data_IF_467055106356
#
_entry.id   IF_467055106356
#
_cell.length_a   1.000
_cell.length_b   1.000
_cell.length_c   1.000
_cell.angle_alpha   90.00
_cell.angle_beta   90.00
_cell.angle_gamma   90.00
#
_symmetry.space_group_name_H-M   'P 1'
#
loop_
_entity.id
_entity.type
_entity.pdbx_description
1 polymer ?
#
# COMPACT_ATOMS: atom_id res chain seq x y z
N UNK A 1 33.93 0.69 7.09
CA UNK A 1 33.18 0.12 6.69
C UNK A 1 32.01 -1.16 7.30
N UNK A 2 31.28 -1.40 8.32
CA UNK A 2 30.77 -2.87 8.43
C UNK A 2 30.30 -3.60 7.82
N UNK A 3 30.52 -5.15 7.94
CA UNK A 3 30.06 -5.60 6.68
C UNK A 3 28.80 -6.97 7.64
N UNK A 4 28.32 -7.00 7.26
CA UNK A 4 26.68 -7.82 7.81
C UNK A 4 26.59 -8.91 7.07
N UNK A 5 26.10 -10.08 7.26
CA UNK A 5 26.00 -11.31 6.05
C UNK A 5 24.57 -12.11 6.76
N UNK A 6 24.04 -12.17 5.59
CA UNK A 6 22.50 -12.63 5.69
C UNK A 6 22.53 -13.61 5.01
N UNK A 7 21.08 -14.15 5.16
CA UNK A 7 20.15 -15.19 4.14
C UNK A 7 19.03 -14.36 3.29
N UNK A 8 18.54 -13.60 3.56
CA UNK A 8 18.03 -12.34 2.89
C UNK A 8 17.86 -11.36 3.60
N UNK A 9 18.05 -10.04 2.78
CA UNK A 9 18.15 -8.43 2.74
C UNK A 9 17.21 -7.97 2.35
N UNK A 10 15.89 -7.03 2.85
CA UNK A 10 14.80 -6.51 2.20
C UNK A 10 15.19 -5.15 2.61
N UNK A 11 14.69 -4.45 1.49
CA UNK A 11 14.94 -2.91 1.29
C UNK A 11 13.47 -2.29 1.37
N UNK A 12 12.97 -1.72 2.66
CA UNK A 12 12.13 -1.10 2.81
C UNK A 12 11.07 -1.94 4.41
N UNK A 13 10.71 -1.14 5.09
CA UNK A 13 9.99 -1.78 6.17
C UNK A 13 8.51 -1.06 6.50
N UNK A 14 7.74 -1.33 5.26
CA UNK A 14 6.13 -0.77 5.02
C UNK A 14 5.96 -2.14 5.18
N UNK A 15 4.55 -2.66 5.04
CA UNK A 15 3.20 -3.23 4.79
C UNK A 15 4.10 -4.35 4.29
N UNK A 16 4.68 -4.56 2.93
CA UNK A 16 5.23 -5.46 1.59
C UNK A 16 6.35 -5.71 2.68
N UNK A 17 7.27 -5.03 3.01
CA UNK A 17 8.51 -5.62 3.48
C UNK A 17 8.44 -6.82 4.71
N UNK A 18 7.83 -5.78 6.03
CA UNK A 18 7.47 -6.24 7.01
C UNK A 18 6.51 -7.65 7.14
N UNK A 19 5.44 -7.96 5.94
CA UNK A 19 5.36 -8.98 5.11
C UNK A 19 5.95 -10.25 4.88
N UNK A 20 6.90 -9.34 3.85
CA UNK A 20 7.60 -10.71 3.71
C UNK A 20 9.02 -11.10 4.52
N UNK A 21 9.72 -10.06 5.37
CA UNK A 21 10.14 -10.53 6.53
C UNK A 21 9.58 -11.28 7.55
N UNK A 22 8.67 -11.41 8.00
CA UNK A 22 7.66 -12.31 8.44
C UNK A 22 7.21 -13.90 7.94
N UNK A 23 6.97 -13.89 6.69
CA UNK A 23 6.47 -14.96 6.29
C UNK A 23 8.28 -15.79 5.62
N UNK A 24 9.39 -14.91 5.49
CA UNK A 24 10.35 -15.81 5.36
C UNK A 24 10.83 -16.12 7.14
N UNK A 25 10.63 -15.98 7.86
CA UNK A 25 11.01 -15.96 9.21
C UNK A 25 10.38 -17.53 9.61
N UNK A 26 8.68 -17.22 9.06
CA UNK A 26 7.89 -18.51 9.79
C UNK A 26 8.39 -19.55 9.02
N UNK A 27 8.60 -19.38 7.23
CA UNK A 27 9.03 -20.61 6.55
C UNK A 27 10.69 -21.26 7.10
N UNK A 28 11.64 -20.48 7.43
CA UNK A 28 12.56 -21.30 8.09
C UNK A 28 13.29 -20.16 9.15
N UNK A 29 12.82 -20.67 10.65
CA UNK A 29 13.46 -19.93 12.00
C UNK A 29 14.46 -20.14 11.97
N UNK A 30 15.59 -20.79 10.70
CA UNK A 30 17.17 -20.63 10.77
C UNK A 30 17.57 -19.93 9.79
N UNK A 31 16.97 -18.89 9.23
CA UNK A 31 17.28 -17.66 8.37
C UNK A 31 17.31 -16.35 9.25
N UNK A 32 18.75 -15.51 8.72
CA UNK A 32 18.91 -14.37 9.14
C UNK A 32 18.62 -13.08 8.43
N UNK A 33 17.92 -12.24 8.85
CA UNK A 33 16.92 -11.60 7.56
C UNK A 33 17.66 -10.29 8.31
N UNK A 34 17.75 -9.45 7.22
CA UNK A 34 17.65 -7.96 7.36
C UNK A 34 16.86 -7.50 6.96
N UNK A 35 16.00 -6.57 7.66
CA UNK A 35 15.29 -5.58 7.03
C UNK A 35 15.59 -4.17 7.47
N UNK A 36 15.81 -3.13 6.15
CA UNK A 36 16.19 -1.75 6.34
C UNK A 36 15.77 -1.45 5.70
N UNK A 37 15.22 0.06 6.29
CA UNK A 37 14.31 1.19 5.86
C UNK A 37 14.97 2.17 6.58
N UNK A 38 14.77 3.60 5.61
CA UNK A 38 15.35 4.71 5.66
C UNK A 38 14.16 5.83 6.60
N UNK A 39 13.57 5.40 7.26
CA UNK A 39 12.53 5.64 7.93
C UNK A 39 12.63 4.30 8.98
N UNK A 40 11.92 4.61 10.58
CA UNK A 40 11.17 4.18 11.51
C UNK A 40 10.07 3.46 11.23
N UNK A 41 9.90 1.88 10.86
CA UNK A 41 9.00 1.34 9.94
C UNK A 41 7.68 2.00 10.01
N UNK A 42 6.69 2.46 11.64
CA UNK A 42 5.66 2.88 11.79
C UNK A 42 5.46 4.68 10.74
N UNK A 43 6.55 4.52 10.52
CA UNK A 43 6.79 5.90 9.29
C UNK A 43 6.29 5.96 8.22
N UNK A 44 6.41 4.53 7.67
CA UNK A 44 6.24 4.60 5.91
C UNK A 44 5.04 4.57 5.88
N UNK A 45 4.41 4.79 3.91
CA UNK A 45 3.72 5.54 3.61
C UNK A 45 2.25 4.53 4.20
N UNK A 46 2.68 3.31 4.24
CA UNK A 46 1.48 2.09 4.38
C UNK A 46 0.62 2.86 5.78
N UNK A 47 1.69 3.40 7.03
CA UNK A 47 0.53 4.20 7.75
C UNK A 47 -0.92 5.81 6.97
N UNK A 48 -0.44 5.57 6.19
CA UNK A 48 -1.55 6.77 5.36
C UNK A 48 -2.74 5.88 4.83
N UNK A 49 -2.78 5.08 4.47
CA UNK A 49 -4.23 4.42 3.78
C UNK A 49 -5.10 3.91 5.15
N UNK A 50 -5.88 5.36 4.61
CA UNK A 50 -7.49 5.58 5.56
C UNK A 50 -8.35 4.29 5.17
N UNK A 51 -8.40 4.23 3.74
CA UNK A 51 -9.93 3.73 3.69
C UNK A 51 -10.02 2.05 3.70
N UNK A 52 -9.25 1.44 3.84
CA UNK A 52 -9.33 0.01 3.84
C UNK A 52 -8.33 -0.70 3.04
N UNK A 53 -9.02 -2.14 2.33
CA UNK A 53 -8.47 -3.29 1.64
C UNK A 53 -9.35 -3.73 1.56
N UNK A 54 -9.45 -4.35 0.05
CA UNK A 54 -10.96 -4.61 -0.35
C UNK A 54 -10.21 -6.81 -0.25
N UNK A 55 -11.45 -7.55 0.48
CA UNK A 55 -11.18 -9.03 0.12
C UNK A 55 -12.52 -9.18 0.51
N UNK A 56 -12.99 -10.79 -0.45
CA UNK A 56 -13.95 -11.21 0.05
C UNK A 56 -14.17 -11.85 1.29
N UNK A 57 -15.50 -11.57 1.74
CA UNK A 57 -16.06 -11.83 3.11
C UNK A 57 -17.64 -12.16 3.21
N UNK A 58 -18.70 -11.48 2.21
CA UNK A 58 -19.60 -11.68 2.18
C UNK A 58 -20.36 -13.38 1.42
N UNK A 59 -21.36 -13.39 1.39
CA UNK A 59 -22.01 -14.84 0.99
C UNK A 59 -22.58 -14.66 -0.21
N UNK A 60 -23.27 -13.28 -0.42
CA UNK A 60 -23.63 -12.15 -1.78
C UNK A 60 -22.10 -12.44 -2.00
N UNK A 61 -21.31 -11.63 -2.31
CA UNK A 61 -19.97 -11.95 -2.86
C UNK A 61 -18.88 -13.17 -3.04
N UNK A 62 -18.07 -12.85 -4.20
CA UNK A 62 -17.28 -13.81 -4.65
C UNK A 62 -16.34 -13.62 -5.63
N UNK A 63 -15.15 -14.85 -5.54
CA UNK A 63 -13.69 -14.41 -6.17
C UNK A 63 -13.99 -13.74 -7.28
N UNK A 64 -15.14 -14.32 -8.22
CA UNK A 64 -15.45 -14.18 -9.88
C UNK A 64 -16.12 -12.55 -9.68
N UNK A 65 -16.45 -11.90 -8.83
CA UNK A 65 -17.05 -10.82 -8.59
C UNK A 65 -15.89 -9.88 -8.95
N UNK A 66 -15.26 -10.10 -7.55
CA UNK A 66 -13.80 -9.54 -7.08
C UNK A 66 -13.35 -9.57 -8.17
N UNK A 67 -12.82 -10.32 -9.17
CA UNK A 67 -11.91 -10.31 -10.41
C UNK A 67 -12.40 -9.87 -10.90
N UNK A 68 -13.86 -9.66 -11.41
CA UNK A 68 -14.05 -8.78 -12.40
C UNK A 68 -14.22 -7.50 -12.22
N UNK A 69 -14.60 -6.74 -11.34
CA UNK A 69 -14.25 -5.77 -10.37
C UNK A 69 -12.86 -5.08 -10.69
N UNK A 70 -12.40 -6.25 -10.11
CA UNK A 70 -10.85 -5.46 -10.45
C UNK A 70 -9.83 -5.28 -11.91
N UNK A 71 -10.60 -6.07 -12.37
CA UNK A 71 -10.22 -6.34 -14.12
C UNK A 71 -10.72 -5.04 -15.20
N UNK A 72 -11.84 -4.76 -14.63
CA UNK A 72 -12.85 -4.04 -15.26
C UNK A 72 -12.38 -2.55 -14.16
N UNK A 73 -12.11 -2.31 -13.10
CA UNK A 73 -11.16 -1.09 -12.75
C UNK A 73 -9.90 -0.52 -13.22
N UNK A 74 -9.07 -1.73 -13.62
CA UNK A 74 -7.52 -1.52 -14.45
C UNK A 74 -7.99 -1.64 -15.80
N UNK A 75 -9.23 -0.88 -16.24
CA UNK A 75 -9.91 -0.66 -18.16
C UNK A 75 -9.46 -1.75 -18.66
N UNK A 76 -9.37 -3.43 -18.31
CA UNK A 76 -8.83 -4.29 -18.47
C UNK A 76 -7.48 -4.62 -19.26
N UNK A 77 -6.55 -3.79 -18.38
CA UNK A 77 -5.01 -3.71 -18.86
C UNK A 77 -4.26 -4.55 -17.59
N UNK A 78 -5.43 -5.46 -17.01
CA UNK A 78 -4.32 -5.88 -15.55
C UNK A 78 -3.80 -7.38 -16.49
N UNK A 79 -2.68 -8.25 -15.26
CA UNK A 79 -2.53 -9.29 -15.77
C UNK A 79 -3.24 -10.23 -15.12
N UNK A 80 -4.59 -11.00 -15.70
CA UNK A 80 -5.29 -11.88 -15.25
C UNK A 80 -5.24 -12.66 -14.31
N UNK A 81 -4.00 -13.58 -14.39
CA UNK A 81 -3.43 -14.51 -13.32
C UNK A 81 -3.14 -13.81 -12.19
N UNK A 82 -2.48 -12.63 -12.58
CA UNK A 82 -2.22 -11.99 -10.64
C UNK A 82 -3.03 -11.59 -10.42
N UNK A 83 -4.43 -11.04 -10.55
CA UNK A 83 -5.88 -10.67 -10.13
C UNK A 83 -6.12 -12.27 -9.69
N UNK A 84 -6.61 -13.12 -10.55
CA UNK A 84 -7.33 -14.11 -10.07
C UNK A 84 -6.07 -14.39 -8.42
N UNK A 85 -4.96 -14.50 -8.61
CA UNK A 85 -4.11 -14.70 -7.25
C UNK A 85 -4.32 -13.86 -6.04
N UNK A 86 -4.60 -12.72 -6.05
CA UNK A 86 -4.79 -11.51 -5.34
C UNK A 86 -6.04 -11.84 -5.15
N UNK A 87 -7.25 -11.98 -5.87
CA UNK A 87 -8.34 -12.07 -4.94
C UNK A 87 -8.63 -13.68 -4.16
N UNK A 88 -8.10 -14.66 -4.46
CA UNK A 88 -8.05 -15.62 -3.83
C UNK A 88 -7.53 -15.71 -2.59
N UNK A 89 -6.22 -15.19 -2.32
CA UNK A 89 -5.73 -14.77 -1.44
C UNK A 89 -5.96 -13.90 -0.60
N UNK A 90 -6.44 -12.90 -0.61
CA UNK A 90 -6.88 -11.09 -0.01
C UNK A 90 -7.03 -11.92 1.17
N UNK A 91 -8.88 -12.82 1.11
CA UNK A 91 -9.08 -13.13 2.58
C UNK A 91 -8.21 -13.72 3.74
N UNK A 92 -7.33 -14.64 3.01
CA UNK A 92 -6.42 -15.10 3.80
C UNK A 92 -5.84 -14.02 4.71
N UNK A 93 -5.20 -13.30 4.11
CA UNK A 93 -3.92 -12.05 4.57
C UNK A 93 -4.95 -11.63 5.53
N UNK A 94 -6.34 -10.98 5.01
CA UNK A 94 -6.99 -10.28 6.11
C UNK A 94 -7.51 -11.05 7.35
N UNK A 95 -7.90 -11.85 7.30
CA UNK A 95 -7.82 -12.83 8.27
C UNK A 95 -6.54 -13.24 8.99
N UNK A 96 -5.62 -13.26 8.57
CA UNK A 96 -4.00 -13.33 9.43
C UNK A 96 -3.45 -12.40 10.25
N UNK A 97 -4.06 -11.13 9.27
CA UNK A 97 -3.40 -10.04 9.82
C UNK A 97 -4.75 -9.75 11.55
N UNK A 98 -6.10 -10.29 11.52
CA UNK A 98 -6.86 -10.46 12.23
C UNK A 98 -6.29 -10.98 13.28
N UNK A 99 -6.03 -12.49 12.94
CA UNK A 99 -5.29 -13.46 14.34
C UNK A 99 -4.00 -12.48 14.96
N UNK A 100 -3.38 -11.76 14.04
CA UNK A 100 -2.09 -11.35 14.68
C UNK A 100 -2.31 -9.78 15.86
N UNK A 101 -3.93 -9.55 15.64
CA UNK A 101 -4.78 -8.51 16.69
C UNK A 101 -5.07 -6.95 15.46
N UNK A 102 -5.03 -7.08 14.57
CA UNK A 102 -5.63 -6.11 13.52
C UNK A 102 -6.86 -5.76 13.97
N UNK A 103 -7.09 -4.23 14.79
CA UNK A 103 -8.73 -4.15 15.24
C UNK A 103 -9.27 -3.82 14.17
N UNK A 104 -9.96 -4.72 13.02
CA UNK A 104 -11.13 -4.62 12.46
C UNK A 104 -12.16 -3.58 12.96
N UNK A 105 -12.87 -3.21 12.37
CA UNK A 105 -13.95 -2.67 12.63
C UNK A 105 -15.05 -3.49 13.08
N UNK A 106 -16.36 -3.55 13.87
CA UNK A 106 -17.33 -4.78 13.96
C UNK A 106 -18.51 -4.25 13.69
N UNK A 107 -19.50 -4.96 13.49
CA UNK A 107 -20.43 -4.85 13.47
C UNK A 107 -21.70 -5.10 15.38
N UNK A 108 -22.68 -4.98 15.19
CA UNK A 108 -22.91 -5.37 16.48
C UNK A 108 -22.82 -7.11 17.23
N UNK A 109 -23.00 -7.93 16.15
CA UNK A 109 -23.36 -9.04 16.27
C UNK A 109 -21.78 -9.98 16.66
N UNK A 110 -20.61 -8.93 16.34
CA UNK A 110 -19.36 -9.12 16.36
C UNK A 110 -18.56 -9.54 15.41
N UNK A 111 -19.06 -9.71 13.79
CA UNK A 111 -18.80 -10.19 13.19
C UNK A 111 -17.65 -8.77 12.40
N UNK A 112 -16.96 -9.35 11.55
CA UNK A 112 -16.14 -8.23 10.44
C UNK A 112 -17.33 -6.73 9.63
N UNK A 113 -17.08 -5.55 10.29
CA UNK A 113 -17.63 -4.67 9.30
C UNK A 113 -16.97 -4.76 7.90
N UNK A 114 -17.39 -4.48 6.32
CA UNK A 114 -17.00 -4.21 5.42
C UNK A 114 -18.00 -2.72 4.91
N UNK A 115 -17.48 -2.15 4.38
CA UNK A 115 -17.67 -0.72 3.61
C UNK A 115 -17.52 -1.10 2.20
N UNK A 116 -18.72 -0.16 0.86
CA UNK A 116 -18.30 0.12 0.18
C UNK A 116 -17.31 1.72 -0.30
N UNK A 117 -16.58 1.63 -1.16
CA UNK A 117 -15.66 3.03 -1.60
C UNK A 117 -16.63 3.13 -3.29
N UNK A 118 -15.82 4.18 -3.38
CA UNK A 118 -16.55 4.86 -5.03
C UNK A 118 -16.22 3.83 -5.85
N UNK A 119 -17.41 3.50 -6.74
CA UNK A 119 -17.61 2.86 -8.10
C UNK A 119 -17.93 1.83 -7.19
N UNK A 120 -17.70 0.83 -6.14
CA UNK A 120 -17.86 -0.43 -5.16
C UNK A 120 -19.96 -1.04 -5.47
N UNK A 121 -20.15 -2.18 -5.97
CA UNK A 121 -21.61 -2.13 -6.17
C UNK A 121 -21.71 -3.02 -4.63
N UNK A 122 -20.68 -4.31 -4.27
CA UNK A 122 -20.75 -4.56 -2.97
C UNK A 122 -19.58 -4.50 -1.91
N UNK A 123 -20.42 -4.95 -0.93
CA UNK A 123 -19.02 -4.35 0.44
C UNK A 123 -18.10 -5.55 0.39
N UNK A 124 -16.76 -5.33 0.26
CA UNK A 124 -15.65 -5.90 0.49
C UNK A 124 -14.71 -5.50 1.19
N UNK A 125 -14.87 -4.08 1.75
CA UNK A 125 -13.56 -3.10 2.04
C UNK A 125 -13.31 -3.33 3.59
N UNK A 126 -12.16 -4.41 4.07
CA UNK A 126 -12.28 -4.24 5.15
C UNK A 126 -11.76 -2.94 5.80
N UNK A 127 -11.93 -2.52 7.08
CA UNK A 127 -11.47 -1.39 7.63
C UNK A 127 -11.09 -1.16 8.62
N UNK A 128 -10.83 0.03 9.69
CA UNK A 128 -10.48 0.08 11.03
C UNK A 128 -10.82 1.37 11.18
N UNK A 129 -11.83 2.29 11.46
CA UNK A 129 -12.18 3.47 11.13
C UNK A 129 -11.67 4.04 10.01
N UNK A 130 -10.99 5.16 9.67
CA UNK A 130 -10.35 5.67 9.65
C UNK A 130 -9.22 5.98 9.61
N UNK A 131 -8.33 5.11 10.01
CA UNK A 131 -7.29 4.53 10.83
C UNK A 131 -6.21 3.30 9.74
N UNK A 132 -6.87 2.45 8.75
CA UNK A 132 -6.78 1.32 8.56
C UNK A 132 -4.88 0.77 8.17
N UNK A 133 -4.29 1.29 7.87
CA UNK A 133 -3.04 1.57 7.31
C UNK A 133 -2.24 1.05 8.47
N UNK A 134 -2.76 2.79 9.73
CA UNK A 134 -2.19 2.49 10.74
C UNK A 134 -1.84 1.47 11.62
N UNK A 135 -3.28 0.83 11.58
CA UNK A 135 -3.28 -0.54 12.64
C UNK A 135 -2.66 -1.56 11.54
N UNK A 136 -2.87 -1.44 10.56
CA UNK A 136 -2.42 -2.84 9.77
C UNK A 136 -0.81 -2.97 9.58
N UNK A 137 -0.44 -2.00 9.91
CA UNK A 137 1.14 -1.41 9.80
C UNK A 137 1.74 -2.03 11.32
N UNK A 138 1.08 -1.10 12.12
CA UNK A 138 1.63 -1.57 13.33
C UNK A 138 1.30 -3.06 14.25
N UNK A 139 0.43 -4.05 13.25
CA UNK A 139 0.17 -5.21 13.58
C UNK A 139 0.98 -6.03 12.83
N UNK A 140 1.81 -5.69 11.84
CA UNK A 140 2.66 -6.57 11.07
C UNK A 140 4.08 -5.68 11.65
N UNK A 141 4.24 -4.73 12.20
CA UNK A 141 5.12 -4.31 13.05
C UNK A 141 5.62 -4.80 14.70
N UNK A 142 4.42 -5.05 15.27
CA UNK A 142 4.34 -6.21 16.69
C UNK A 142 4.31 -7.09 16.07
N UNK A 143 4.00 -8.18 15.24
CA UNK A 143 4.35 -9.32 14.85
C UNK A 143 5.71 -9.31 14.46
N UNK A 144 6.58 -8.85 13.60
CA UNK A 144 7.88 -9.02 13.25
C UNK A 144 8.81 -8.77 14.14
N UNK A 145 8.85 -7.91 15.87
CA UNK A 145 9.03 -8.08 17.11
C UNK A 145 9.70 -9.63 17.45
N UNK A 146 8.17 -10.37 17.55
CA UNK A 146 8.77 -11.71 17.81
C UNK A 146 9.24 -12.76 17.25
N UNK A 147 9.78 -12.49 15.83
CA UNK A 147 10.78 -13.04 15.20
C UNK A 147 12.35 -12.67 15.48
N UNK A 148 13.07 -13.07 16.48
CA UNK A 148 14.66 -12.53 16.47
C UNK A 148 15.40 -12.77 15.65
N UNK A 149 15.22 -13.75 14.30
CA UNK A 149 16.16 -13.66 13.06
C UNK A 149 16.14 -12.65 12.16
N UNK A 150 14.94 -11.98 12.42
CA UNK A 150 14.59 -10.20 11.46
C UNK A 150 15.30 -9.35 12.41
N UNK A 151 16.77 -8.90 11.96
CA UNK A 151 17.83 -7.52 12.59
C UNK A 151 17.40 -6.69 12.04
N UNK A 152 16.63 -5.47 12.41
CA UNK A 152 16.22 -4.15 11.58
C UNK A 152 17.73 -3.25 11.70
N UNK A 153 17.37 -2.82 10.40
CA UNK A 153 18.75 -1.60 10.20
C UNK A 153 17.55 -0.43 9.94
N UNK A 154 16.72 0.29 10.94
CA UNK A 154 16.00 1.47 11.02
C UNK A 154 17.12 3.03 10.81
N UNK A 155 16.40 3.91 10.41
CA UNK A 155 17.14 5.03 9.69
C UNK A 155 18.17 4.76 8.37
N UNK A 156 18.57 3.65 8.08
CA UNK A 156 19.79 3.54 7.15
C UNK A 156 18.92 3.39 6.01
N UNK A 157 19.74 4.40 4.68
CA UNK A 157 19.46 4.64 3.46
C UNK A 157 19.69 4.03 2.65
N UNK A 158 19.26 2.93 1.91
CA UNK A 158 19.87 2.08 1.09
C UNK A 158 20.74 3.00 -0.19
N UNK A 159 21.66 2.94 -0.17
CA UNK A 159 22.47 4.29 -1.78
C UNK A 159 22.40 2.94 -2.68
N UNK A 160 22.63 1.76 -2.71
CA UNK A 160 22.47 0.76 -3.76
C UNK A 160 22.25 -0.77 -3.63
N UNK A 161 22.21 -1.70 -4.39
CA UNK A 161 22.15 -3.67 -4.47
C UNK A 161 23.71 -3.35 -4.86
N UNK A 162 23.98 -4.33 -4.39
CA UNK A 162 25.14 -5.07 -4.94
C UNK A 162 25.03 -6.38 -5.92
N UNK A 163 25.49 -5.96 -7.15
CA UNK A 163 25.29 -7.15 -8.08
C UNK A 163 26.95 -8.03 -8.55
N UNK A 164 27.05 -8.81 -8.78
CA UNK A 164 28.47 -9.66 -9.11
C UNK A 164 27.43 -10.50 -10.05
N UNK A 165 28.07 -10.68 -11.21
CA UNK A 165 27.56 -11.32 -12.84
C UNK A 165 26.40 -11.53 -12.89
N UNK A 166 25.37 -10.46 -12.76
CA UNK A 166 24.21 -10.64 -12.88
C UNK A 166 23.40 -10.82 -11.72
N UNK A 167 23.86 -11.40 -10.25
CA UNK A 167 22.88 -11.99 -9.79
C UNK A 167 23.02 -10.96 -8.34
N UNK A 168 22.14 -10.70 -7.44
CA UNK A 168 22.12 -9.46 -6.29
C UNK A 168 22.87 -10.19 -5.41
N UNK A 169 23.65 -9.45 -4.37
CA UNK A 169 24.35 -9.96 -3.66
C UNK A 169 24.08 -9.41 -2.33
N UNK A 170 23.75 -8.30 -2.19
CA UNK A 170 23.52 -7.64 -0.75
C UNK A 170 22.90 -6.19 -1.24
N UNK A 171 23.33 -5.60 -0.63
CA UNK A 171 23.22 -4.36 -0.68
C UNK A 171 24.30 -3.24 0.60
N UNK A 172 24.46 -2.03 -0.38
CA UNK A 172 24.92 -1.17 0.62
C UNK A 172 24.15 -0.07 0.88
N UNK A 173 24.64 0.22 2.48
CA UNK A 173 23.77 1.25 3.00
C UNK A 173 24.14 2.16 4.32
N UNK A 174 23.59 3.10 4.33
CA UNK A 174 24.05 4.69 4.81
C UNK A 174 23.29 4.51 6.40
N UNK A 175 23.90 4.67 7.79
CA UNK A 175 23.50 4.37 8.43
C UNK A 175 22.89 6.60 8.38
N UNK A 176 22.26 6.79 8.75
CA UNK A 176 21.48 8.26 8.68
C UNK A 176 21.89 9.36 9.86
N UNK A 177 21.87 8.09 11.09
CA UNK A 177 22.23 8.84 12.37
C UNK A 177 23.76 9.34 12.54
N UNK A 178 24.51 7.99 11.79
CA UNK A 178 26.38 8.67 12.36
C UNK A 178 26.48 8.88 10.69
N UNK A 179 26.52 8.79 9.38
CA UNK A 179 26.71 8.97 7.85
C UNK A 179 27.58 8.11 8.09
N UNK A 180 27.94 6.61 8.96
CA UNK A 180 28.63 5.36 8.23
C UNK A 180 27.75 4.49 7.40
N UNK A 181 28.34 4.05 6.19
CA UNK A 181 28.39 2.29 5.67
C UNK A 181 28.47 1.15 6.44
N UNK A 182 27.17 0.85 5.72
CA UNK A 182 26.97 -0.78 5.95
C UNK A 182 26.70 -1.76 4.85
N UNK A 183 28.07 -2.50 4.81
CA UNK A 183 27.53 -3.48 3.54
C UNK A 183 26.80 -4.69 4.45
N UNK A 184 25.25 -4.92 3.71
CA UNK A 184 24.50 -6.20 4.21
C UNK A 184 24.86 -7.33 2.69
N UNK A 185 25.66 -8.29 3.07
CA UNK A 185 25.80 -9.24 1.73
C UNK A 185 24.75 -10.16 2.34
N UNK A 186 24.00 -10.62 1.22
CA UNK A 186 22.83 -11.92 1.36
C UNK A 186 23.14 -12.45 0.26
N UNK A 187 22.08 -13.78 0.18
CA UNK A 187 22.15 -14.31 -0.97
C UNK A 187 20.58 -14.00 -1.75
N UNK A 188 19.92 -13.63 -1.38
CA UNK A 188 18.57 -13.10 -1.75
C UNK A 188 18.05 -11.55 -1.53
N UNK A 189 17.93 -10.91 -2.49
CA UNK A 189 17.59 -9.21 -2.20
C UNK A 189 15.80 -9.06 -2.40
N UNK A 190 15.34 -8.27 -1.58
CA UNK A 190 13.75 -8.03 -1.46
C UNK A 190 13.96 -6.90 -1.79
N UNK A 191 12.74 -6.29 -3.28
CA UNK A 191 12.94 -4.83 -2.89
C UNK A 191 11.42 -4.53 -2.73
N UNK A 192 10.88 -4.05 -1.62
CA UNK A 192 9.82 -3.07 -1.26
C UNK A 192 9.69 -1.89 -0.63
N UNK A 193 10.55 -1.00 -1.75
CA UNK A 193 10.58 0.23 -1.67
C UNK A 193 9.31 1.17 -1.58
N UNK A 194 8.46 0.46 -2.02
CA UNK A 194 7.51 1.55 -2.00
C UNK A 194 7.11 2.19 -3.84
N UNK A 195 6.28 3.30 -3.86
CA UNK A 195 6.02 3.81 -5.43
C UNK A 195 7.25 5.09 -5.67
N UNK A 196 7.11 5.63 -6.52
CA UNK A 196 8.28 7.02 -6.67
C UNK A 196 7.19 8.10 -6.93
N UNK A 197 5.95 8.62 -6.51
CA UNK A 197 5.40 9.57 -6.71
C UNK A 197 5.83 10.64 -6.82
N UNK A 198 7.15 11.11 -6.17
CA UNK A 198 7.61 11.89 -5.11
C UNK A 198 8.26 12.91 -6.58
N UNK A 199 8.34 12.25 -7.61
CA UNK A 199 8.68 12.57 -8.93
C UNK A 199 8.21 14.00 -9.44
N UNK A 200 6.96 13.64 -8.78
CA UNK A 200 5.71 14.75 -9.65
C UNK A 200 5.69 16.35 -8.30
N UNK A 201 5.51 17.38 -8.99
CA UNK A 201 5.84 17.99 -7.94
C UNK A 201 4.76 18.45 -6.94
N UNK A 202 3.07 17.61 -7.31
CA UNK A 202 2.14 18.38 -6.61
C UNK A 202 1.62 16.64 -6.67
N UNK A 203 1.26 15.74 -5.49
CA UNK A 203 0.69 14.73 -4.90
C UNK A 203 0.47 13.80 -3.57
N UNK A 204 -0.33 13.11 -3.76
CA UNK A 204 -1.00 13.05 -1.92
C UNK A 204 -0.33 11.94 -1.74
N UNK A 205 1.05 11.48 -2.36
CA UNK A 205 1.71 10.53 -1.40
C UNK A 205 3.01 11.58 -0.06
N UNK A 206 3.25 10.73 0.92
CA UNK A 206 3.97 10.81 1.46
C UNK A 206 5.62 11.33 0.88
N UNK A 207 6.26 12.16 2.12
CA UNK A 207 7.57 12.33 1.21
C UNK A 207 8.32 11.79 1.25
N UNK A 208 8.50 10.74 1.27
CA UNK A 208 9.16 8.99 1.43
C UNK A 208 9.04 8.48 0.71
N UNK A 209 8.19 9.00 -1.02
CA UNK A 209 7.80 7.85 -1.98
C UNK A 209 8.78 8.55 -2.82
N UNK A 210 10.00 7.99 -2.80
CA UNK A 210 11.22 9.10 -3.98
C UNK A 210 11.24 7.58 -4.67
N UNK A 211 11.23 6.68 -4.67
CA UNK A 211 11.08 6.15 -6.08
C UNK A 211 12.68 5.14 -6.00
N UNK A 212 13.29 4.89 -5.05
CA UNK A 212 14.56 4.59 -4.62
C UNK A 212 14.89 3.26 -5.04
N UNK A 213 13.95 2.60 -5.06
CA UNK A 213 13.99 0.94 -5.39
C UNK A 213 14.05 0.77 -7.04
N UNK A 214 12.74 1.49 -7.48
CA UNK A 214 12.48 1.58 -9.22
C UNK A 214 14.35 2.14 -9.42
N UNK A 215 15.10 3.23 -9.10
CA UNK A 215 15.90 4.10 -9.12
C UNK A 215 17.22 2.76 -9.34
N UNK A 216 17.22 1.51 -8.28
CA UNK A 216 18.67 0.88 -8.08
C UNK A 216 18.26 -0.57 -8.89
N UNK A 217 17.11 -1.02 -8.95
CA UNK A 217 16.97 -1.68 -9.84
C UNK A 217 17.18 -1.22 -11.81
N UNK A 218 16.84 0.05 -11.97
CA UNK A 218 16.84 0.37 -12.83
C UNK A 218 18.27 0.60 -13.77
N UNK A 219 19.27 1.12 -12.56
CA UNK A 219 20.81 1.07 -12.28
C UNK A 219 20.96 0.04 -13.27
N UNK A 220 20.65 -1.12 -12.20
CA UNK A 220 21.66 -2.43 -13.02
C UNK A 220 20.44 -3.24 -13.68
N UNK A 221 20.21 -2.65 -15.02
CA UNK A 221 19.43 -2.71 -16.13
C UNK A 221 18.36 -4.14 -15.51
N UNK A 222 17.50 -4.03 -14.56
CA UNK A 222 16.62 -4.62 -14.57
C UNK A 222 15.37 -3.67 -15.40
N UNK A 223 14.43 -4.72 -15.66
CA UNK A 223 13.41 -4.20 -16.88
C UNK A 223 12.14 -3.64 -16.11
N UNK A 224 11.81 -2.49 -15.61
CA UNK A 224 10.61 -1.88 -15.43
C UNK A 224 9.67 -1.69 -16.35
N UNK A 225 8.17 -1.68 -16.12
CA UNK A 225 6.84 -1.55 -16.65
C UNK A 225 5.94 -0.76 -16.17
N UNK A 226 5.00 -0.28 -16.56
CA UNK A 226 4.07 0.58 -16.35
C UNK A 226 4.18 1.24 -15.36
N UNK A 227 5.34 1.76 -15.92
CA UNK A 227 6.14 3.34 -15.17
C UNK A 227 4.45 4.77 -15.86
N UNK A 228 4.27 4.25 -16.78
CA UNK A 228 2.96 5.58 -17.20
C UNK A 228 1.75 5.31 -16.17
N UNK A 229 1.19 4.46 -15.80
CA UNK A 229 0.63 4.50 -14.53
C UNK A 229 0.81 4.77 -13.21
N UNK A 230 0.88 6.33 -12.96
CA UNK A 230 0.83 6.86 -11.91
C UNK A 230 -0.64 7.54 -11.56
N UNK A 231 -0.83 6.86 -10.42
CA UNK A 231 -2.26 7.56 -9.67
C UNK A 231 -2.27 8.26 -8.23
N UNK A 232 -3.00 9.70 -8.42
CA UNK A 232 -2.90 9.88 -6.92
C UNK A 232 -4.36 10.08 -6.53
N UNK A 233 -4.65 10.22 -5.79
CA UNK A 233 -5.68 10.62 -4.58
C UNK A 233 -6.52 11.90 -5.16
N UNK A 234 -7.88 11.56 -5.58
CA UNK A 234 -8.25 12.86 -6.13
C UNK A 234 -8.59 13.83 -5.56
N UNK A 235 -8.83 13.42 -4.67
CA UNK A 235 -8.71 14.99 -3.40
C UNK A 235 -8.08 14.93 -2.43
N UNK A 236 -6.98 16.16 -2.73
CA UNK A 236 -5.92 16.46 -1.85
C UNK A 236 -5.75 18.31 -1.32
N UNK A 237 -5.56 18.61 -0.15
CA UNK A 237 -5.42 19.33 0.14
C UNK A 237 -3.91 20.45 -0.71
N UNK A 238 -4.27 21.24 -1.21
CA UNK A 238 -3.85 22.64 -1.93
C UNK A 238 -2.10 22.63 -1.02
N UNK A 239 -0.98 23.23 -1.89
CA UNK A 239 0.34 23.10 -1.24
C UNK A 239 0.78 21.78 -0.31
N UNK A 240 0.05 21.15 0.81
CA UNK A 240 0.77 20.52 0.94
C UNK A 240 0.49 18.92 0.76
N UNK A 241 -0.32 18.53 -0.71
CA UNK A 241 -0.66 17.41 -1.06
C UNK A 241 -1.31 16.37 0.33
N UNK A 242 -1.66 16.74 0.87
CA UNK A 242 -2.32 15.83 2.45
C UNK A 242 -3.39 15.47 1.58
N UNK A 243 -3.70 14.12 1.47
CA UNK A 243 -4.74 13.22 0.82
C UNK A 243 -6.37 13.81 2.21
N UNK A 244 -7.02 14.24 1.00
CA UNK A 244 -8.51 14.10 1.95
C UNK A 244 -9.38 12.99 1.27
N UNK A 245 -9.16 12.36 2.50
CA UNK A 245 -10.29 10.81 2.10
C UNK A 245 -11.68 10.75 1.87
N UNK A 246 -11.50 9.86 0.88
CA UNK A 246 -12.98 9.34 0.46
C UNK A 246 -14.24 9.41 1.30
N UNK A 247 -13.91 9.08 2.68
CA UNK A 247 -14.89 8.93 3.55
C UNK A 247 -15.68 10.35 3.73
N UNK A 248 -14.60 11.61 3.05
CA UNK A 248 -15.76 13.10 3.50
C UNK A 248 -16.78 13.00 2.39
N UNK A 249 -16.32 12.32 1.08
CA UNK A 249 -17.69 12.09 0.17
C UNK A 249 -18.69 11.28 0.78
N UNK A 250 -18.44 9.70 1.54
CA UNK A 250 -19.03 9.17 1.83
C UNK A 250 -20.20 9.66 2.70
N UNK A 251 -19.34 10.79 3.58
CA UNK A 251 -20.13 11.26 5.16
C UNK A 251 -21.13 12.40 4.18
N UNK A 252 -21.08 12.90 2.75
CA UNK A 252 -21.99 13.97 2.31
C UNK A 252 -21.17 15.07 1.46
N UNK A 253 -20.05 15.12 1.61
CA UNK A 253 -19.13 16.12 0.99
C UNK A 253 -19.38 15.92 -0.64
N UNK A 254 -19.47 16.93 -0.90
CA UNK A 254 -19.32 17.42 -2.17
C UNK A 254 -18.38 18.11 -2.99
N UNK A 255 -18.17 18.38 -4.02
CA UNK A 255 -16.79 18.71 -4.99
C UNK A 255 -17.34 20.11 -5.60
N UNK A 256 -16.97 20.72 -5.36
CA UNK A 256 -17.68 22.30 -6.14
C UNK A 256 -16.01 22.57 -7.40
N UNK A 257 -15.96 23.53 -8.05
CA UNK A 257 -14.97 24.21 -8.96
C UNK A 257 -14.74 25.46 -7.90
N UNK A 258 -13.74 26.57 -8.48
CA UNK A 258 -13.39 27.85 -7.68
C UNK A 258 -14.46 28.39 -7.68
N UNK A 259 -15.47 28.29 -8.93
CA UNK A 259 -17.08 29.50 -8.64
C UNK A 259 -18.44 29.20 -7.97
N UNK A 260 -18.45 27.37 -7.11
CA UNK A 260 -19.20 27.13 -6.43
C UNK A 260 -19.93 26.08 -7.08
N UNK A 261 -19.61 25.86 -8.56
CA UNK A 261 -20.61 25.05 -9.23
C UNK A 261 -20.07 23.26 -9.08
N UNK A 262 -20.92 22.15 -8.94
CA UNK A 262 -20.89 20.88 -9.03
C UNK A 262 -20.38 20.39 -10.26
N UNK A 263 -19.38 20.06 -10.62
CA UNK A 263 -18.69 20.08 -11.91
C UNK A 263 -18.82 18.58 -12.33
N UNK A 264 -19.09 17.52 -11.51
CA UNK A 264 -19.01 16.06 -12.01
C UNK A 264 -20.59 15.76 -12.62
N UNK A 265 -21.57 16.79 -12.32
CA UNK A 265 -22.70 16.37 -13.18
C UNK A 265 -22.64 16.59 -14.55
N UNK A 266 -21.48 16.71 -15.31
CA UNK A 266 -21.37 17.43 -16.70
C UNK A 266 -20.60 15.99 -17.29
N UNK A 267 -20.41 14.83 -16.33
CA UNK A 267 -19.78 14.07 -16.65
C UNK A 267 -20.16 12.56 -16.91
N UNK A 268 -21.49 12.25 -16.29
CA UNK A 268 -22.21 11.12 -16.62
C UNK A 268 -22.38 10.61 -15.35
N UNK A 269 -21.53 10.69 -14.22
CA UNK A 269 -21.21 9.83 -13.27
C UNK A 269 -22.47 9.09 -12.22
N UNK A 270 -23.69 9.60 -12.89
CA UNK A 270 -25.16 9.26 -11.77
C UNK A 270 -25.33 10.96 -11.56
N UNK A 271 -26.31 10.27 -10.83
CA UNK A 271 -27.28 11.72 -10.05
C UNK A 271 -26.85 12.43 -9.07
N UNK A 272 -27.01 13.37 -9.00
CA UNK A 272 -26.42 14.67 -8.10
C UNK A 272 -26.60 13.85 -6.40
N UNK A 273 -25.72 13.53 -5.94
CA UNK A 273 -25.74 13.69 -4.17
C UNK A 273 -26.20 14.69 -3.22
N UNK A 274 -27.62 14.40 -2.83
CA UNK A 274 -28.43 15.67 -1.55
C UNK A 274 -27.31 15.93 -1.17
N UNK A 275 -27.06 17.01 -0.61
CA UNK A 275 -26.51 17.24 0.67
C UNK A 275 -26.46 16.65 1.78
N UNK A 276 -25.69 16.17 2.36
CA UNK A 276 -26.09 15.14 3.96
C UNK A 276 -26.12 14.00 3.63
N UNK A 277 -26.91 13.16 2.20
CA UNK A 277 -27.04 12.00 1.97
C UNK A 277 -26.46 11.42 1.42
N UNK A 278 -25.16 10.37 1.71
CA UNK A 278 -23.99 9.92 1.10
C UNK A 278 -24.91 8.33 0.47
N UNK A 279 -24.89 8.49 -0.79
CA UNK A 279 -24.85 6.63 -1.48
C UNK A 279 -24.30 6.71 -2.44
N UNK A 280 -23.89 5.87 -2.84
CA UNK A 280 -22.87 5.03 -3.75
C UNK A 280 -23.41 4.90 -5.62
N UNK A 281 -24.75 5.49 -5.48
CA UNK A 281 -25.23 5.98 -6.49
C UNK A 281 -25.12 7.21 -7.66
N UNK A 282 -24.60 7.85 -6.53
CA UNK A 282 -24.05 9.84 -6.62
C UNK A 282 -23.08 10.10 -7.41
N UNK A 283 -22.98 11.20 -8.00
CA UNK A 283 -21.71 11.67 -8.72
C UNK A 283 -20.71 11.16 -7.53
N UNK A 284 -20.94 12.01 -6.56
CA UNK A 284 -19.43 12.11 -5.82
C UNK A 284 -18.97 10.96 -5.53
N UNK A 285 -19.32 9.75 -5.30
CA UNK A 285 -18.94 8.60 -5.37
C UNK A 285 -18.36 7.36 -6.18
N UNK A 286 -18.83 7.81 -7.36
CA UNK A 286 -18.37 7.57 -8.87
C UNK A 286 -16.69 6.70 -8.83
N UNK A 287 -16.38 6.10 -9.85
CA UNK A 287 -15.36 5.37 -9.50
C UNK A 287 -14.16 6.71 -9.66
N UNK A 288 -13.31 6.55 -9.11
CA UNK A 288 -11.73 7.55 -8.00
C UNK A 288 -11.39 8.35 -9.76
N UNK A 289 -10.91 6.76 -10.28
CA UNK A 289 -10.30 7.40 -12.00
C UNK A 289 -11.30 8.25 -12.65
N UNK A 290 -12.53 8.03 -12.94
CA UNK A 290 -13.02 9.13 -13.02
C UNK A 290 -13.38 10.36 -12.93
N UNK A 291 -13.56 10.58 -11.12
CA UNK A 291 -13.74 11.35 -10.46
C UNK A 291 -12.37 12.52 -10.45
N UNK A 292 -11.12 11.47 -11.10
CA UNK A 292 -9.52 12.40 -10.97
C UNK A 292 -9.45 12.63 -12.17
N UNK A 293 -10.41 12.52 -13.66
CA UNK A 293 -10.45 13.10 -14.43
C UNK A 293 -11.03 14.63 -14.72
#
# INVERSE_FOLDING_TARGET
MQTVNVDIAIVGAGGGGLRAAIAAAEANPNLKIALVSKVYPMRSHTVAAEGGAAAVIKEEDSYDKHFHDTVAGGDWLCEQDVVEYFVEHSPVEMTQLERWGCPWSRKADGDVNVRRFGGMKIERTWFAADKTGFHLLHTLFQTSIQYPQIQRFDEHFVLDILVDDGHARGMVAMNMMEGSLVQINANAVVIATGGGCRAFKFNTNGGIVTGDGLSMAYRHGVPLRDMEFVQYHPTGLPNTGILMTEGCRGEGGILVNKNGYRYLQDYGLGPETPIGKPENKYMELGPRDKVSQ
#
